data_IF_799755990887
#
_entry.id   IF_799755990887
#
_cell.length_a   1.000
_cell.length_b   1.000
_cell.length_c   1.000
_cell.angle_alpha   90.00
_cell.angle_beta   90.00
_cell.angle_gamma   90.00
#
_symmetry.space_group_name_H-M   'P 1'
#
loop_
_entity.id
_entity.type
_entity.pdbx_description
1 polymer ?
#
# COMPACT_ATOMS: atom_id res chain seq x y z
N UNK A 1 3.63 -3.55 -19.43
CA UNK A 1 2.04 -4.26 -19.04
C UNK A 1 1.67 -3.41 -17.48
N UNK A 2 2.54 -3.36 -16.58
CA UNK A 2 1.39 -2.64 -15.24
C UNK A 2 0.98 -1.94 -15.91
N UNK A 3 1.22 -0.74 -16.56
CA UNK A 3 0.70 0.75 -16.58
C UNK A 3 -0.67 -0.05 -17.81
N UNK A 4 -0.32 -0.68 -18.35
CA UNK A 4 -1.75 -1.17 -19.29
C UNK A 4 -2.96 -2.06 -18.79
N UNK A 5 -2.61 -2.64 -17.70
CA UNK A 5 -3.65 -3.25 -16.54
C UNK A 5 -4.12 -2.24 -15.97
N UNK A 6 -3.03 -1.37 -14.97
CA UNK A 6 -4.02 -0.22 -14.76
C UNK A 6 -4.76 0.61 -15.07
N UNK A 7 -4.82 0.67 -16.65
CA UNK A 7 -5.32 1.46 -17.52
C UNK A 7 -6.57 0.51 -18.26
N UNK A 8 -6.63 -0.60 -17.91
CA UNK A 8 -7.45 -1.33 -18.20
C UNK A 8 -8.76 -1.34 -17.24
N UNK A 9 -8.26 -1.56 -16.13
CA UNK A 9 -8.47 -1.82 -14.70
C UNK A 9 -9.78 -0.37 -14.38
N UNK A 10 -8.43 0.51 -14.96
CA UNK A 10 -9.26 1.83 -14.74
C UNK A 10 -11.07 2.31 -15.48
N UNK A 11 -10.75 1.66 -16.86
CA UNK A 11 -11.83 1.83 -17.73
C UNK A 11 -12.93 0.95 -17.30
N UNK A 12 -12.70 -0.22 -16.65
CA UNK A 12 -13.57 -1.15 -16.08
C UNK A 12 -14.21 -0.31 -14.80
N UNK A 13 -13.70 0.85 -14.06
CA UNK A 13 -14.05 1.09 -12.77
C UNK A 13 -15.04 2.21 -13.44
N UNK A 14 -14.70 3.11 -14.89
CA UNK A 14 -15.61 4.25 -14.91
C UNK A 14 -16.73 3.23 -15.63
N UNK A 15 -16.55 2.25 -16.39
CA UNK A 15 -17.94 1.55 -16.90
C UNK A 15 -18.23 1.33 -16.05
N UNK A 16 -18.00 0.77 -14.86
CA UNK A 16 -18.99 0.34 -13.41
C UNK A 16 -19.70 1.44 -13.14
N UNK A 17 -19.34 3.09 -12.77
CA UNK A 17 -19.86 3.59 -12.96
C UNK A 17 -21.21 4.36 -13.36
N UNK A 18 -21.13 3.88 -15.14
CA UNK A 18 -22.19 4.21 -15.74
C UNK A 18 -23.37 2.80 -16.17
N UNK A 19 -22.71 1.92 -15.73
CA UNK A 19 -23.81 0.52 -15.54
C UNK A 19 -24.43 0.92 -14.10
N UNK A 20 -24.15 1.87 -13.07
CA UNK A 20 -24.72 1.60 -11.85
C UNK A 20 -24.57 1.05 -11.15
N UNK A 21 -22.70 -0.26 -10.94
CA UNK A 21 -22.48 -1.42 -10.43
C UNK A 21 -21.69 -0.49 -9.02
N UNK A 22 -22.00 0.51 -8.54
CA UNK A 22 -21.34 1.34 -7.29
C UNK A 22 -20.72 0.35 -6.36
N UNK A 23 -21.23 -1.05 -6.10
CA UNK A 23 -20.91 -1.86 -5.30
C UNK A 23 -19.19 -2.54 -5.67
N UNK A 24 -19.02 -2.32 -7.14
CA UNK A 24 -17.78 -2.95 -7.53
C UNK A 24 -16.58 -1.76 -7.47
N UNK A 25 -16.81 -0.58 -7.13
CA UNK A 25 -16.01 0.92 -7.07
C UNK A 25 -14.34 0.28 -6.08
N UNK A 26 -15.13 -0.16 -4.97
CA UNK A 26 -13.94 0.22 -3.75
C UNK A 26 -13.23 -1.50 -4.32
N UNK A 27 -13.40 -2.34 -4.42
CA UNK A 27 -12.88 -3.76 -4.96
C UNK A 27 -11.72 -3.31 -6.13
N UNK A 28 -12.13 -2.60 -7.33
CA UNK A 28 -11.70 -2.20 -8.48
C UNK A 28 -10.64 -1.27 -8.15
N UNK A 29 -10.66 -0.06 -7.03
CA UNK A 29 -9.61 0.84 -6.59
C UNK A 29 -8.43 -0.28 -5.99
N UNK A 30 -9.31 -1.31 -4.88
CA UNK A 30 -7.80 -2.18 -4.59
C UNK A 30 -7.37 -2.83 -5.28
N UNK A 31 -8.10 -3.44 -6.99
CA UNK A 31 -6.87 -3.77 -7.87
C UNK A 31 -6.71 -3.37 -8.46
N UNK A 32 -6.86 -1.53 -8.75
CA UNK A 32 -5.81 -1.20 -9.25
C UNK A 32 -4.24 -0.58 -8.28
N UNK A 33 -4.77 -0.61 -7.12
CA UNK A 33 -3.66 -0.23 -5.89
C UNK A 33 -2.65 -1.67 -6.47
N UNK A 34 -2.87 -2.85 -5.97
CA UNK A 34 -2.47 -3.91 -6.05
C UNK A 34 -1.69 -4.42 -7.45
N UNK A 35 -2.74 -4.17 -9.06
CA UNK A 35 -1.57 -4.26 -10.21
C UNK A 35 -0.24 -3.23 -9.75
N UNK A 36 -0.80 -1.58 -9.72
CA UNK A 36 0.19 -0.90 -9.62
C UNK A 36 1.51 -1.29 -8.46
N UNK A 37 1.42 -1.00 -7.37
CA UNK A 37 2.50 -2.03 -6.72
C UNK A 37 2.64 -3.53 -6.67
N UNK A 38 2.15 -4.52 -7.71
CA UNK A 38 2.75 -5.96 -7.73
C UNK A 38 2.07 -6.50 -6.46
N UNK A 39 1.35 -6.25 -5.54
CA UNK A 39 0.92 -7.04 -4.25
C UNK A 39 -0.30 -7.73 -4.53
N UNK A 40 -0.07 -8.28 -3.07
CA UNK A 40 -1.48 -8.85 -2.86
C UNK A 40 -2.45 -8.17 -1.42
N UNK A 41 -3.32 -7.94 -1.26
CA UNK A 41 -4.52 -7.44 -0.75
C UNK A 41 -4.11 -7.50 0.78
N UNK A 42 -3.19 -7.98 1.11
CA UNK A 42 -3.10 -7.69 2.82
C UNK A 42 -2.08 -6.61 2.80
N UNK A 43 -1.17 -6.51 1.53
CA UNK A 43 -0.44 -5.26 1.99
C UNK A 43 -1.20 -3.46 1.60
N UNK A 44 -2.12 -3.68 0.89
CA UNK A 44 -3.15 -2.63 0.34
C UNK A 44 -2.76 -1.80 1.53
N UNK A 45 -3.08 -1.41 2.80
CA UNK A 45 -2.76 -0.59 3.92
C UNK A 45 -1.44 0.16 4.15
N UNK A 46 -0.17 -0.51 4.13
CA UNK A 46 0.98 -0.43 4.31
C UNK A 46 1.56 0.25 3.00
N UNK A 47 1.28 0.35 1.78
CA UNK A 47 1.90 0.93 0.72
C UNK A 47 1.13 2.01 0.40
N UNK A 48 -0.10 2.57 1.04
CA UNK A 48 -0.64 4.30 1.08
C UNK A 48 0.84 4.84 1.82
N UNK A 49 1.53 4.44 2.14
CA UNK A 49 2.48 5.13 3.26
C UNK A 49 3.86 5.20 1.94
N UNK A 50 4.17 6.60 2.00
CA UNK A 50 5.25 6.83 0.43
C UNK A 50 6.51 6.64 1.68
N UNK A 51 6.98 6.04 0.69
CA UNK A 51 8.66 5.19 0.71
C UNK A 51 8.11 4.01 1.09
N UNK A 52 7.10 2.86 1.44
CA UNK A 52 6.70 1.82 1.51
C UNK A 52 6.09 0.86 -0.36
N UNK A 53 7.22 0.53 -0.94
CA UNK A 53 6.73 -0.30 -1.85
C UNK A 53 6.67 -1.86 -2.11
N UNK A 54 6.09 -2.67 -2.46
CA UNK A 54 6.05 -4.29 -2.36
C UNK A 54 7.19 -4.57 -1.53
N UNK A 55 8.15 -4.46 -1.64
CA UNK A 55 9.03 -5.18 -0.71
C UNK A 55 9.21 -5.19 1.08
N UNK A 56 9.36 -3.49 1.20
CA UNK A 56 9.42 -3.17 2.06
C UNK A 56 7.52 -3.66 3.09
N UNK A 57 6.72 -3.32 2.19
CA UNK A 57 5.38 -3.65 2.92
C UNK A 57 5.48 -4.78 3.19
N UNK A 58 6.18 -6.10 2.00
CA UNK A 58 6.54 -7.48 2.36
C UNK A 58 7.22 -7.83 3.93
N UNK A 59 8.42 -7.12 4.10
CA UNK A 59 9.46 -6.86 5.18
C UNK A 59 8.73 -6.70 6.21
N UNK A 60 7.34 -5.48 6.22
CA UNK A 60 6.93 -4.94 7.53
C UNK A 60 5.85 -6.14 7.72
N UNK A 61 5.07 -6.80 6.66
CA UNK A 61 3.96 -7.65 6.85
C UNK A 61 4.39 -8.89 7.63
N UNK A 62 5.88 -9.41 6.95
CA UNK A 62 6.55 -10.72 7.55
C UNK A 62 6.97 -10.40 8.81
N UNK A 63 7.29 -9.47 9.83
CA UNK A 63 7.75 -8.79 11.35
C UNK A 63 6.62 -8.59 11.50
N UNK A 64 5.12 -8.68 11.34
CA UNK A 64 3.80 -8.58 12.51
C UNK A 64 3.74 -7.02 11.85
N UNK A 65 3.86 -6.80 11.17
CA UNK A 65 3.19 -5.15 10.75
C UNK A 65 2.87 -5.37 10.03
N UNK A 66 1.20 -5.69 9.96
CA UNK A 66 0.37 -5.40 8.99
C UNK A 66 -0.79 -4.36 8.25
N UNK A 67 -0.73 -3.54 9.12
CA UNK A 67 -1.43 -1.91 9.21
C UNK A 67 -0.97 -0.91 9.62
N UNK A 68 -1.60 0.15 9.98
CA UNK A 68 -1.13 1.25 10.11
C UNK A 68 -1.08 1.61 11.04
N UNK A 69 -1.95 1.23 12.22
CA UNK A 69 -1.80 1.16 13.53
C UNK A 69 -0.55 0.43 14.41
N UNK A 70 -0.12 -0.76 13.69
CA UNK A 70 1.07 -1.46 13.87
C UNK A 70 2.08 -0.57 13.70
N UNK A 71 2.02 -0.02 12.34
CA UNK A 71 3.04 0.80 11.98
C UNK A 71 3.59 2.30 12.75
N UNK A 72 2.41 2.71 13.42
CA UNK A 72 2.57 3.72 14.22
C UNK A 72 2.68 3.20 15.33
N UNK A 73 2.55 1.80 16.00
CA UNK A 73 2.98 1.31 17.22
C UNK A 73 4.81 1.28 17.14
N UNK A 74 4.91 0.68 16.36
CA UNK A 74 6.67 0.71 16.38
C UNK A 74 7.45 1.44 16.83
N UNK A 75 8.61 1.36 17.31
CA UNK A 75 9.91 2.65 17.67
C UNK A 75 10.34 2.72 16.54
N UNK A 76 10.91 3.67 15.99
CA UNK A 76 11.67 4.41 14.71
C UNK A 76 12.81 3.14 14.62
N UNK A 77 13.61 3.21 15.96
CA UNK A 77 14.73 2.03 16.09
C UNK A 77 14.61 0.60 15.86
N UNK A 78 13.45 -0.09 16.19
CA UNK A 78 12.88 -1.14 15.88
C UNK A 78 12.30 -1.08 14.54
N UNK A 79 12.17 -0.14 13.85
CA UNK A 79 11.43 -0.17 12.52
C UNK A 79 12.78 -0.18 11.62
N UNK A 80 13.75 0.61 12.40
CA UNK A 80 15.32 0.60 11.10
C UNK A 80 16.14 -0.89 11.18
N UNK A 81 15.61 -1.27 12.31
CA UNK A 81 15.91 -2.62 12.13
C UNK A 81 15.99 -4.22 11.25
N UNK A 82 14.75 -3.88 10.74
CA UNK A 82 13.88 -4.44 9.69
C UNK A 82 14.48 -4.43 8.29
N UNK A 83 15.09 -5.22 7.76
CA UNK A 83 15.97 -5.85 6.59
C UNK A 83 15.12 -4.69 5.45
N UNK A 84 15.82 -3.98 4.61
CA UNK A 84 15.32 -2.79 3.75
C UNK A 84 14.77 -1.52 4.39
N UNK A 85 14.98 -1.39 5.61
CA UNK A 85 14.32 -0.15 6.10
C UNK A 85 15.26 0.45 7.46
N UNK A 86 16.56 0.96 6.11
CA UNK A 86 17.78 1.70 7.48
C UNK A 86 16.96 2.69 8.13
N UNK A 87 17.70 3.72 9.15
CA UNK A 87 17.71 4.44 9.96
C UNK A 87 16.59 5.62 9.44
N UNK A 88 17.21 6.18 7.93
CA UNK A 88 16.57 7.38 7.03
C UNK A 88 15.28 6.96 6.36
N UNK A 89 15.47 5.40 6.37
CA UNK A 89 14.06 5.26 5.85
C UNK A 89 12.90 5.07 6.58
N UNK A 90 13.12 4.46 8.35
CA UNK A 90 12.44 4.40 9.34
C UNK A 90 11.84 5.59 9.47
N UNK A 91 12.85 7.02 9.67
CA UNK A 91 11.78 8.36 9.69
C UNK A 91 11.01 8.77 8.99
N UNK A 92 11.77 8.36 7.73
CA UNK A 92 10.57 9.23 6.32
C UNK A 92 9.54 8.20 6.70
N UNK A 93 9.25 7.26 6.77
CA UNK A 93 8.12 5.86 6.74
C UNK A 93 7.19 7.08 7.98
N UNK A 94 7.87 7.07 8.97
CA UNK A 94 7.38 7.52 10.06
C UNK A 94 6.73 9.19 9.75
N UNK A 95 7.37 9.98 9.52
CA UNK A 95 7.17 10.88 8.71
C UNK A 95 6.36 11.46 7.65
N UNK A 96 6.35 10.53 6.50
CA UNK A 96 4.79 10.45 5.75
C UNK A 96 3.67 9.48 6.49
N UNK A 97 3.84 8.57 7.41
CA UNK A 97 2.65 7.62 8.45
C UNK A 97 1.80 9.26 8.97
N UNK A 98 2.25 10.27 9.42
CA UNK A 98 1.49 11.44 9.74
C UNK A 98 0.61 11.89 9.02
N UNK A 99 1.12 11.84 7.54
CA UNK A 99 0.65 13.02 6.58
C UNK A 99 -0.45 12.07 5.82
N UNK A 100 -0.62 10.76 5.89
CA UNK A 100 -1.64 9.76 5.67
C UNK A 100 -2.73 9.49 6.66
N UNK A 101 -2.39 10.28 8.17
CA UNK A 101 -4.01 10.23 9.12
C UNK A 101 -4.52 11.55 8.55
#
# INVERSE_FOLDING_TARGET
>A
MVETADWLSYCLREISKHVERVDLLDELDNLRRRITYGIREELLDLVKVKGIGRIRARMLYKHGIQNLDDLANIPVNKLADIDKIGSTIADNIKSELRKVR
#
